data_IF_092905942050
#
_entry.id   IF_092905942050
#
_cell.length_a   1.000
_cell.length_b   1.000
_cell.length_c   1.000
_cell.angle_alpha   90.00
_cell.angle_beta   90.00
_cell.angle_gamma   90.00
#
_symmetry.space_group_name_H-M   'P 1'
#
loop_
_entity.id
_entity.type
_entity.pdbx_description
1 polymer ?
#
# COMPACT_ATOMS: atom_id res chain seq x y z
N UNK A 1 -28.77 13.33 -2.43
CA UNK A 1 -27.80 14.05 -2.26
C UNK A 1 -27.97 15.71 -2.30
N UNK A 2 -27.69 17.06 -1.60
CA UNK A 2 -28.34 17.97 -1.82
C UNK A 2 -27.04 19.30 -1.69
N UNK A 3 -27.00 20.09 -1.91
CA UNK A 3 -26.39 21.67 -2.04
C UNK A 3 -27.25 22.21 -1.34
N UNK A 4 -26.66 22.76 0.19
CA UNK A 4 -26.52 23.28 1.39
C UNK A 4 -25.62 24.53 1.34
N UNK A 5 -25.76 26.08 1.85
CA UNK A 5 -25.53 26.75 2.51
C UNK A 5 -24.85 26.37 3.93
N UNK A 6 -23.74 27.06 4.51
CA UNK A 6 -23.21 26.94 5.76
C UNK A 6 -23.92 27.05 6.97
N UNK A 7 -25.14 28.15 6.51
CA UNK A 7 -26.54 28.23 7.03
C UNK A 7 -27.52 27.14 7.02
N UNK A 8 -27.39 25.80 6.82
CA UNK A 8 -28.09 24.77 6.55
C UNK A 8 -29.22 25.14 5.46
N UNK A 9 -29.55 26.21 5.13
CA UNK A 9 -30.14 26.49 3.92
C UNK A 9 -29.97 25.61 2.47
N UNK A 10 -31.17 24.69 2.11
CA UNK A 10 -30.65 24.14 1.09
C UNK A 10 -30.92 24.92 -0.03
N UNK A 11 -29.81 24.79 -1.04
CA UNK A 11 -29.63 25.42 -2.52
C UNK A 11 -30.33 24.58 -3.40
N UNK A 12 -29.84 23.17 -3.62
CA UNK A 12 -30.97 22.42 -4.51
C UNK A 12 -30.01 20.97 -4.11
N UNK A 13 -30.91 20.41 -4.51
CA UNK A 13 -30.72 18.69 -4.73
C UNK A 13 -29.90 18.25 -6.02
N UNK A 14 -29.06 17.69 -5.77
CA UNK A 14 -28.19 17.02 -7.19
C UNK A 14 -28.88 15.96 -7.81
N UNK A 15 -28.69 15.99 -9.50
CA UNK A 15 -28.86 14.72 -10.49
C UNK A 15 -28.76 13.86 -10.11
N UNK A 16 -29.07 12.91 -10.36
CA UNK A 16 -28.51 11.53 -10.62
C UNK A 16 -27.54 11.66 -11.09
N UNK A 17 -26.99 11.95 -12.39
CA UNK A 17 -25.73 12.30 -12.46
C UNK A 17 -24.43 13.05 -12.06
N UNK A 18 -25.12 13.96 -11.17
CA UNK A 18 -23.81 14.40 -10.52
C UNK A 18 -23.48 13.66 -8.84
N UNK A 19 -24.84 12.99 -8.84
CA UNK A 19 -24.21 11.99 -7.46
C UNK A 19 -23.50 10.70 -8.10
N UNK A 20 -23.90 10.36 -8.77
CA UNK A 20 -22.62 9.29 -9.45
C UNK A 20 -21.24 9.70 -9.69
N UNK A 21 -21.16 11.12 -10.37
CA UNK A 21 -19.92 11.54 -10.56
C UNK A 21 -19.13 11.58 -9.34
N UNK A 22 -19.90 12.17 -8.29
CA UNK A 22 -19.75 12.86 -6.75
C UNK A 22 -19.30 11.33 -6.13
N UNK A 23 -19.70 10.07 -6.10
CA UNK A 23 -19.73 8.77 -5.51
C UNK A 23 -18.43 8.12 -6.60
N UNK A 24 -17.78 8.06 -7.50
CA UNK A 24 -17.20 7.77 -8.29
C UNK A 24 -15.81 8.80 -8.19
N UNK A 25 -16.13 10.10 -8.00
CA UNK A 25 -14.72 11.04 -7.28
C UNK A 25 -14.32 10.50 -6.07
N UNK A 26 -15.44 10.50 -4.81
CA UNK A 26 -14.96 9.56 -3.80
C UNK A 26 -14.50 8.08 -3.90
N UNK A 27 -14.51 7.69 -4.38
CA UNK A 27 -14.27 6.50 -4.64
C UNK A 27 -12.77 5.91 -5.42
N UNK A 28 -11.99 7.17 -5.81
CA UNK A 28 -10.69 7.54 -6.99
C UNK A 28 -10.97 6.73 -7.75
N UNK A 29 -12.14 6.79 -8.55
CA UNK A 29 -12.34 5.92 -9.66
C UNK A 29 -12.28 6.82 -10.95
N UNK A 30 -12.25 7.85 -10.95
CA UNK A 30 -12.47 8.94 -12.20
C UNK A 30 -10.79 9.18 -12.74
N UNK A 31 -10.37 9.23 -14.43
CA UNK A 31 -10.00 8.99 -14.14
C UNK A 31 -10.18 10.54 -15.94
N UNK A 32 -9.37 11.11 -16.70
CA UNK A 32 -9.43 11.69 -17.79
C UNK A 32 -10.47 12.99 -17.98
N UNK A 33 -11.62 13.33 -18.88
CA UNK A 33 -12.57 14.02 -18.61
C UNK A 33 -13.24 13.82 -17.62
N UNK A 34 -13.30 13.10 -17.16
CA UNK A 34 -14.88 12.79 -16.10
C UNK A 34 -14.42 13.45 -14.57
N UNK A 35 -12.73 12.74 -14.37
CA UNK A 35 -11.97 13.67 -12.92
C UNK A 35 -11.60 15.11 -13.43
N UNK A 36 -11.43 15.47 -14.86
CA UNK A 36 -11.83 17.45 -15.01
C UNK A 36 -12.93 17.91 -14.16
N UNK A 37 -14.50 17.14 -15.15
CA UNK A 37 -15.60 17.78 -15.00
C UNK A 37 -16.22 17.57 -13.59
N UNK A 38 -15.30 16.64 -12.67
CA UNK A 38 -15.43 16.31 -11.48
C UNK A 38 -15.02 17.74 -10.65
N UNK A 39 -13.68 17.73 -10.75
CA UNK A 39 -13.04 18.97 -10.51
C UNK A 39 -13.23 20.32 -10.34
N UNK A 40 -13.84 20.39 -11.45
CA UNK A 40 -14.29 21.67 -11.70
C UNK A 40 -15.73 22.13 -11.16
N UNK A 41 -16.87 21.19 -11.29
CA UNK A 41 -17.65 21.08 -10.58
C UNK A 41 -17.91 21.56 -9.01
N UNK A 42 -16.83 20.14 -8.24
CA UNK A 42 -16.48 20.91 -6.78
C UNK A 42 -16.18 22.51 -6.31
N UNK A 43 -14.64 22.68 -7.24
CA UNK A 43 -14.55 24.15 -7.14
C UNK A 43 -15.37 25.09 -7.55
N UNK A 44 -16.80 25.22 -8.06
CA UNK A 44 -17.92 25.73 -7.90
C UNK A 44 -18.58 25.69 -6.81
N UNK A 45 -18.64 24.41 -6.42
CA UNK A 45 -18.91 24.42 -4.87
C UNK A 45 -18.64 25.08 -3.69
N UNK A 46 -17.25 25.13 -3.73
CA UNK A 46 -16.31 25.56 -3.22
C UNK A 46 -16.23 27.00 -2.85
N UNK A 47 -16.18 27.56 -4.05
CA UNK A 47 -15.79 28.66 -4.65
C UNK A 47 -17.01 29.73 -4.00
N UNK A 48 -18.42 28.86 -3.80
CA UNK A 48 -19.47 29.47 -3.76
C UNK A 48 -19.80 29.09 -2.25
N UNK A 49 -18.68 28.78 -1.48
CA UNK A 49 -18.86 28.46 0.04
C UNK A 49 -20.31 27.72 0.81
N UNK A 50 -20.34 26.86 -0.37
CA UNK A 50 -21.12 25.92 -0.23
C UNK A 50 -20.71 24.15 0.47
N UNK A 51 -21.86 23.60 0.80
CA UNK A 51 -21.59 22.19 0.97
C UNK A 51 -22.17 21.09 0.84
N UNK A 52 -21.93 19.82 1.28
CA UNK A 52 -22.72 18.76 0.53
C UNK A 52 -23.43 17.75 1.59
N UNK A 53 -25.09 18.23 1.28
CA UNK A 53 -25.39 17.13 2.41
C UNK A 53 -26.12 15.68 2.14
N UNK A 54 -25.38 14.42 2.40
CA UNK A 54 -26.03 13.45 2.38
C UNK A 54 -27.14 13.03 2.47
N UNK A 55 -27.91 12.29 1.91
CA UNK A 55 -29.17 11.78 2.71
C UNK A 55 -29.09 10.19 2.80
N UNK A 56 -27.96 9.42 3.03
CA UNK A 56 -27.99 8.44 4.06
C UNK A 56 -28.46 7.91 5.11
N UNK A 57 -29.01 8.79 5.72
CA UNK A 57 -29.12 8.27 7.15
C UNK A 57 -30.75 9.55 7.65
N UNK A 58 -31.76 8.71 7.67
CA UNK A 58 -33.03 9.58 7.98
C UNK A 58 -33.28 10.25 9.24
N UNK A 59 -32.15 10.09 10.27
CA UNK A 59 -32.58 10.63 11.35
C UNK A 59 -31.38 11.49 11.71
N UNK A 60 -30.58 11.95 10.60
CA UNK A 60 -29.67 12.78 10.39
C UNK A 60 -29.06 13.60 8.79
N UNK A 61 -28.69 14.85 9.37
CA UNK A 61 -28.07 15.42 8.06
C UNK A 61 -26.36 15.02 7.90
N UNK A 62 -25.83 14.00 7.66
CA UNK A 62 -24.08 14.00 7.51
C UNK A 62 -23.90 14.66 6.28
N UNK A 63 -22.83 15.62 6.86
CA UNK A 63 -22.22 16.69 6.03
C UNK A 63 -20.79 17.13 5.47
N UNK A 64 -20.63 16.81 3.73
CA UNK A 64 -18.91 17.01 3.54
C UNK A 64 -18.66 18.57 3.06
N UNK A 65 -17.62 18.83 3.08
CA UNK A 65 -17.07 20.01 2.66
C UNK A 65 -15.93 19.15 1.79
N UNK A 66 -15.48 20.19 0.56
CA UNK A 66 -15.05 20.44 -0.46
C UNK A 66 -13.72 21.06 0.01
N UNK A 67 -12.50 20.47 0.03
CA UNK A 67 -10.77 20.93 0.47
C UNK A 67 -10.04 21.10 -0.71
N UNK A 68 -9.27 21.62 -0.48
CA UNK A 68 -8.32 21.98 -1.41
C UNK A 68 -6.93 21.42 -0.47
N UNK A 69 -6.57 20.55 -1.35
CA UNK A 69 -5.05 20.58 -0.37
C UNK A 69 -4.02 21.34 -1.29
N UNK A 70 -3.32 22.10 -0.18
CA UNK A 70 -2.76 23.35 -0.05
C UNK A 70 -1.44 22.85 -1.41
N UNK A 71 -1.10 21.97 -1.14
CA UNK A 71 0.49 20.95 -1.37
C UNK A 71 0.45 20.77 -2.98
N UNK A 72 -0.47 20.18 -3.11
CA UNK A 72 -0.70 19.57 -4.57
C UNK A 72 -1.71 20.02 -5.31
N UNK A 73 -2.42 21.20 -4.72
CA UNK A 73 -3.80 21.40 -5.90
C UNK A 73 -5.25 20.36 -5.97
N UNK A 74 -5.00 19.43 -5.48
CA UNK A 74 -5.98 18.24 -5.51
C UNK A 74 -7.11 18.53 -4.67
N UNK A 75 -8.44 18.36 -5.04
CA UNK A 75 -9.32 18.70 -4.13
C UNK A 75 -9.87 17.19 -3.70
N UNK A 76 -10.62 17.25 -2.54
CA UNK A 76 -10.93 15.92 -1.66
C UNK A 76 -11.96 16.08 -0.77
N UNK A 77 -13.53 15.66 -0.69
CA UNK A 77 -14.13 15.68 0.41
C UNK A 77 -13.89 15.28 2.00
N UNK A 78 -14.14 15.89 2.57
CA UNK A 78 -14.13 15.73 3.89
C UNK A 78 -15.41 15.88 4.64
N UNK A 79 -15.39 15.30 5.48
CA UNK A 79 -16.46 14.93 6.39
C UNK A 79 -16.53 16.28 7.38
N UNK A 80 -17.61 17.03 7.72
CA UNK A 80 -17.88 17.77 8.77
C UNK A 80 -17.74 17.08 10.19
N UNK A 81 -16.61 17.21 10.72
CA UNK A 81 -16.50 17.19 12.26
C UNK A 81 -17.67 17.31 13.19
N UNK A 82 -18.84 17.94 12.70
CA UNK A 82 -19.66 18.70 13.80
C UNK A 82 -21.37 18.05 13.36
N UNK A 83 -20.98 17.06 12.14
CA UNK A 83 -22.12 16.06 11.78
C UNK A 83 -21.93 15.02 11.77
N UNK A 84 -22.79 14.21 11.83
CA UNK A 84 -23.26 12.48 12.18
C UNK A 84 -22.38 12.13 10.67
N UNK A 85 -22.01 10.73 11.29
CA UNK A 85 -21.43 10.00 10.42
C UNK A 85 -22.27 9.52 9.39
N UNK A 86 -21.99 9.16 8.08
CA UNK A 86 -22.25 8.49 7.19
C UNK A 86 -22.42 7.39 7.63
N UNK A 87 -23.82 6.44 7.06
CA UNK A 87 -24.05 4.80 7.57
C UNK A 87 -22.93 3.90 6.92
N UNK A 88 -22.73 2.76 7.06
CA UNK A 88 -21.54 1.81 6.96
C UNK A 88 -22.43 1.64 5.26
N UNK A 89 -21.71 1.67 4.27
CA UNK A 89 -22.01 1.24 2.76
C UNK A 89 -22.44 2.41 2.00
N UNK A 90 -22.13 3.87 2.79
CA UNK A 90 -22.56 4.74 1.80
C UNK A 90 -21.16 5.09 1.42
N UNK A 91 -21.48 5.47 0.09
CA UNK A 91 -19.67 6.17 -0.45
C UNK A 91 -19.13 7.15 -0.38
N UNK A 92 -19.78 8.13 0.82
CA UNK A 92 -18.97 8.85 1.38
C UNK A 92 -18.55 8.49 3.20
N UNK A 93 -18.96 7.50 3.83
CA UNK A 93 -18.49 6.61 4.87
C UNK A 93 -16.57 6.93 5.05
N UNK A 94 -16.37 7.10 6.44
CA UNK A 94 -15.14 7.34 6.29
C UNK A 94 -14.43 6.18 6.45
N UNK A 95 -14.67 5.10 6.32
CA UNK A 95 -14.21 3.18 5.42
C UNK A 95 -14.37 3.42 4.34
N UNK A 96 -15.41 3.65 3.78
CA UNK A 96 -15.46 3.44 2.72
C UNK A 96 -14.52 4.37 1.54
N UNK A 97 -14.44 5.42 2.57
CA UNK A 97 -13.06 6.78 2.09
C UNK A 97 -12.12 6.09 2.02
N UNK A 98 -11.60 6.26 3.17
CA UNK A 98 -10.45 5.45 3.36
C UNK A 98 -10.15 4.21 2.63
N UNK A 99 -11.25 3.15 2.54
CA UNK A 99 -10.73 2.21 1.36
C UNK A 99 -10.40 2.54 0.36
N UNK A 100 -11.33 3.90 -0.65
CA UNK A 100 -11.19 5.08 -2.12
C UNK A 100 -10.12 5.49 -1.82
N UNK A 101 -9.78 6.46 -0.60
CA UNK A 101 -8.77 7.35 -0.67
C UNK A 101 -7.64 6.74 -0.34
N UNK A 102 -7.25 5.84 -0.23
CA UNK A 102 -5.89 5.44 -0.39
C UNK A 102 -5.32 4.88 -1.88
N UNK A 103 -6.98 5.14 -2.77
CA UNK A 103 -6.30 5.13 -3.97
C UNK A 103 -5.60 6.55 -4.49
N UNK A 104 -4.57 7.11 -4.36
CA UNK A 104 -4.18 7.53 -5.38
C UNK A 104 -3.47 6.27 -6.02
N UNK A 105 -3.72 6.10 -7.36
CA UNK A 105 -3.39 5.18 -8.41
C UNK A 105 -1.37 5.00 -8.35
N UNK A 106 -0.35 6.23 -7.59
CA UNK A 106 0.16 6.52 -7.92
C UNK A 106 0.80 6.35 -6.02
N UNK A 107 1.35 5.70 -5.78
CA UNK A 107 1.76 5.80 -4.01
C UNK A 107 2.97 6.78 -4.81
N UNK A 108 3.34 7.66 -4.02
CA UNK A 108 4.71 8.64 -4.48
C UNK A 108 6.21 7.18 -4.17
N UNK A 109 6.72 7.64 -5.09
CA UNK A 109 7.83 6.65 -5.03
C UNK A 109 8.59 5.92 -3.88
N UNK A 110 8.42 5.20 -3.61
CA UNK A 110 9.45 4.77 -2.40
C UNK A 110 10.78 4.77 -2.62
N UNK A 111 11.21 5.42 -1.96
CA UNK A 111 12.95 5.61 -2.04
C UNK A 111 13.72 4.44 -1.35
N UNK A 112 14.37 4.54 -2.30
CA UNK A 112 15.30 3.40 -1.36
C UNK A 112 16.15 3.49 -0.20
N UNK A 113 16.37 2.89 0.45
CA UNK A 113 16.84 3.11 1.77
C UNK A 113 18.36 2.80 1.57
N UNK A 114 18.94 3.24 2.14
CA UNK A 114 20.42 2.87 2.79
C UNK A 114 20.73 1.94 3.94
N UNK A 115 21.46 0.94 3.92
CA UNK A 115 21.30 -0.17 4.64
C UNK A 115 22.01 0.86 5.63
N UNK A 116 23.27 1.83 5.64
CA UNK A 116 23.92 1.95 6.53
C UNK A 116 23.47 3.75 7.27
N UNK A 117 22.14 3.75 7.08
CA UNK A 117 21.41 4.68 7.56
C UNK A 117 20.36 4.58 8.86
N UNK A 118 20.54 4.88 9.81
CA UNK A 118 19.18 4.49 11.16
C UNK A 118 18.18 4.71 10.63
N UNK A 119 17.30 3.92 10.30
CA UNK A 119 15.73 3.62 10.22
C UNK A 119 14.86 5.11 10.63
N UNK A 120 15.18 5.45 11.47
CA UNK A 120 14.57 6.63 12.79
C UNK A 120 13.07 6.01 12.36
N UNK A 121 12.17 4.95 12.46
CA UNK A 121 10.69 5.04 11.92
C UNK A 121 9.51 5.21 12.74
N UNK A 122 10.21 5.88 14.31
CA UNK A 122 9.59 6.75 15.09
C UNK A 122 10.25 7.75 15.71
N UNK A 123 9.50 9.18 15.52
CA UNK A 123 10.32 10.31 16.68
C UNK A 123 9.78 9.83 18.14
N UNK A 124 10.18 10.88 19.11
CA UNK A 124 10.72 10.76 20.62
C UNK A 124 9.44 10.83 21.39
N UNK A 125 8.83 10.41 21.81
CA UNK A 125 7.95 10.78 22.49
C UNK A 125 7.84 12.57 23.19
N UNK A 126 6.82 13.34 22.43
CA UNK A 126 6.48 14.62 22.49
C UNK A 126 6.46 14.88 24.26
N UNK A 127 7.32 16.01 24.44
CA UNK A 127 7.30 16.14 25.92
C UNK A 127 6.31 16.46 26.61
N UNK A 128 5.23 16.02 27.36
CA UNK A 128 4.18 16.76 28.30
C UNK A 128 4.61 18.63 28.53
N UNK A 129 3.96 19.24 27.98
CA UNK A 129 4.48 20.48 28.11
C UNK A 129 4.74 21.00 26.83
N UNK A 130 4.59 21.12 25.75
CA UNK A 130 4.48 21.95 24.82
C UNK A 130 2.95 21.61 24.26
N UNK A 131 2.25 22.76 24.83
CA UNK A 131 0.97 23.37 24.83
C UNK A 131 0.77 23.24 23.13
N UNK A 132 0.39 22.14 22.69
CA UNK A 132 -0.15 22.45 21.10
C UNK A 132 -1.27 23.30 21.62
N UNK A 133 -1.27 24.37 20.81
CA UNK A 133 -2.80 25.26 20.81
C UNK A 133 -2.49 26.20 19.43
N UNK A 134 -2.07 25.21 18.46
CA UNK A 134 -2.32 25.83 17.17
C UNK A 134 -2.51 24.56 16.09
N UNK A 135 -3.61 24.55 15.37
CA UNK A 135 -3.28 23.67 14.64
C UNK A 135 -2.84 23.87 13.23
N UNK A 136 -1.16 24.12 13.28
CA UNK A 136 -0.46 24.80 12.13
C UNK A 136 -0.31 23.19 11.13
N UNK A 137 0.03 24.07 9.55
CA UNK A 137 0.46 23.03 8.83
C UNK A 137 1.27 21.97 9.66
N UNK A 138 1.49 20.48 9.81
CA UNK A 138 2.30 19.52 9.92
C UNK A 138 3.75 19.97 9.15
N UNK A 139 4.85 19.80 9.98
CA UNK A 139 5.92 20.07 8.88
C UNK A 139 6.05 19.09 8.16
N UNK A 140 7.18 19.15 7.10
CA UNK A 140 7.69 18.40 6.25
C UNK A 140 8.15 17.47 6.45
N UNK A 141 8.62 16.85 7.51
CA UNK A 141 9.44 16.05 8.32
C UNK A 141 8.39 14.57 8.38
N UNK A 142 7.22 15.33 9.11
CA UNK A 142 6.84 14.40 9.70
C UNK A 142 5.78 13.27 8.67
N UNK A 143 5.94 13.78 7.10
CA UNK A 143 5.43 13.12 6.18
C UNK A 143 6.26 12.10 5.78
N UNK A 144 7.32 12.71 5.56
CA UNK A 144 8.67 11.87 5.09
C UNK A 144 8.76 10.61 6.42
N UNK A 145 8.70 10.92 7.40
CA UNK A 145 8.45 9.30 8.27
C UNK A 145 7.88 8.32 8.28
N UNK A 146 6.25 8.77 7.87
CA UNK A 146 5.05 8.38 7.90
C UNK A 146 5.49 7.25 6.32
N UNK A 147 6.64 7.60 5.43
CA UNK A 147 6.26 6.68 4.19
C UNK A 147 7.57 5.95 4.58
N UNK A 148 8.14 5.93 5.41
CA UNK A 148 9.26 5.08 5.74
C UNK A 148 9.47 3.64 5.94
N UNK A 149 8.05 3.27 6.63
CA UNK A 149 7.69 1.60 6.57
C UNK A 149 7.41 1.13 5.36
N UNK A 150 6.74 1.70 4.99
CA UNK A 150 6.26 1.85 3.29
C UNK A 150 7.90 1.47 2.26
N UNK A 151 8.49 1.80 2.45
CA UNK A 151 10.14 2.25 1.69
C UNK A 151 10.81 1.38 2.68
N UNK A 152 10.87 0.67 3.59
CA UNK A 152 11.56 0.14 4.13
C UNK A 152 11.35 -1.72 3.64
N UNK A 153 9.99 -1.97 3.63
CA UNK A 153 9.55 -3.27 2.95
C UNK A 153 9.95 -3.32 1.85
N UNK A 154 9.40 -2.46 0.85
CA UNK A 154 10.39 -2.50 -0.63
C UNK A 154 11.52 -2.45 -0.66
N UNK A 155 12.58 -2.09 0.13
CA UNK A 155 13.84 -2.12 -0.29
C UNK A 155 14.12 -3.33 0.56
N UNK A 156 13.65 -3.50 1.32
CA UNK A 156 13.52 -5.52 1.95
C UNK A 156 13.36 -6.54 0.63
N UNK A 157 12.13 -6.51 -0.12
CA UNK A 157 11.49 -7.21 -0.95
C UNK A 157 12.86 -7.51 -1.85
N UNK A 158 13.02 -5.96 -2.21
CA UNK A 158 14.47 -5.99 -3.32
C UNK A 158 15.38 -6.27 -3.23
N UNK A 159 15.47 -6.10 -1.85
CA UNK A 159 17.50 -6.55 -1.29
C UNK A 159 17.10 -8.05 -1.36
N UNK A 160 16.21 -8.67 -1.17
CA UNK A 160 16.04 -10.46 -0.87
C UNK A 160 15.69 -10.38 -1.79
N UNK A 161 15.56 -10.21 -3.25
CA UNK A 161 15.30 -10.87 -4.32
C UNK A 161 13.53 -11.61 -4.52
N UNK A 162 13.13 -11.36 -3.61
CA UNK A 162 11.65 -11.90 -3.56
C UNK A 162 10.46 -11.52 -4.86
N UNK A 163 11.01 -9.96 -5.25
CA UNK A 163 10.54 -9.81 -6.22
C UNK A 163 10.67 -10.15 -7.99
N UNK A 164 11.94 -11.03 -7.66
CA UNK A 164 12.41 -11.98 -8.83
C UNK A 164 11.65 -13.27 -8.39
N UNK A 165 11.65 -14.05 -9.64
CA UNK A 165 11.33 -15.20 -9.86
C UNK A 165 12.09 -16.12 -10.73
N UNK A 166 12.41 -17.30 -10.43
CA UNK A 166 13.40 -18.08 -11.58
C UNK A 166 13.19 -19.71 -10.89
N UNK A 167 12.62 -20.54 -11.69
CA UNK A 167 12.91 -22.36 -11.17
C UNK A 167 13.56 -22.22 -10.15
N UNK A 168 14.84 -22.08 -10.14
CA UNK A 168 16.39 -22.80 -9.89
C UNK A 168 16.37 -22.13 -8.12
N UNK A 169 15.45 -20.57 -8.36
CA UNK A 169 14.98 -19.56 -7.13
C UNK A 169 14.01 -20.28 -6.03
N UNK A 170 13.33 -20.66 -6.69
CA UNK A 170 12.27 -21.60 -6.01
C UNK A 170 12.64 -21.91 -4.36
N UNK A 171 12.06 -21.01 -3.29
CA UNK A 171 12.06 -21.09 -2.10
C UNK A 171 11.08 -21.11 -1.25
N UNK A 172 10.69 -22.09 -0.11
CA UNK A 172 9.72 -22.39 0.64
C UNK A 172 9.29 -20.92 1.46
N UNK A 173 7.96 -20.95 2.20
CA UNK A 173 8.00 -19.33 2.77
C UNK A 173 8.80 -19.13 4.27
N UNK A 174 9.35 -20.66 4.67
CA UNK A 174 10.18 -20.26 5.85
C UNK A 174 12.01 -19.35 5.10
N UNK A 175 12.03 -19.91 4.18
CA UNK A 175 13.27 -19.20 3.27
C UNK A 175 13.02 -17.93 3.24
N UNK A 176 11.96 -17.85 2.56
CA UNK A 176 11.71 -16.65 1.96
C UNK A 176 11.54 -15.83 2.94
N UNK A 177 11.61 -16.08 4.49
CA UNK A 177 11.43 -15.18 5.69
C UNK A 177 12.75 -14.90 6.06
N UNK A 178 13.53 -15.65 6.54
CA UNK A 178 14.95 -16.07 6.45
C UNK A 178 15.69 -14.92 6.00
N UNK A 179 15.28 -15.08 4.68
CA UNK A 179 15.91 -14.00 3.69
C UNK A 179 15.55 -12.65 3.96
N UNK A 180 13.95 -12.24 3.71
CA UNK A 180 14.00 -10.88 4.14
C UNK A 180 14.77 -10.75 6.11
N UNK A 181 14.45 -11.10 7.02
CA UNK A 181 15.56 -11.51 8.10
C UNK A 181 16.94 -11.24 8.14
N UNK A 182 17.36 -11.77 6.78
CA UNK A 182 19.22 -11.99 6.71
C UNK A 182 19.39 -10.25 6.14
N UNK A 183 18.36 -9.98 5.11
CA UNK A 183 18.28 -8.47 5.19
C UNK A 183 18.28 -7.37 6.32
N UNK A 184 16.78 -7.50 6.68
CA UNK A 184 17.31 -6.82 7.89
C UNK A 184 17.80 -6.36 8.99
N UNK A 185 19.17 -7.36 8.95
CA UNK A 185 20.44 -7.21 9.46
C UNK A 185 21.15 -6.51 8.99
N UNK A 186 21.40 -5.64 7.78
CA UNK A 186 21.72 -4.68 7.81
C UNK A 186 21.81 -3.38 7.36
N UNK A 187 20.06 -3.25 8.04
CA UNK A 187 19.71 -2.09 8.46
C UNK A 187 19.44 -1.70 10.10
N UNK A 188 20.35 -0.65 10.25
CA UNK A 188 20.08 -0.12 11.74
C UNK A 188 18.71 0.25 12.03
N UNK A 189 18.20 0.06 13.00
CA UNK A 189 17.00 0.49 13.92
C UNK A 189 17.57 1.74 14.46
N UNK A 190 18.35 1.57 15.18
CA UNK A 190 19.48 2.85 15.80
C UNK A 190 20.81 3.10 15.18
N UNK A 191 21.79 3.77 15.49
CA UNK A 191 23.31 3.77 14.95
C UNK A 191 23.43 2.59 14.86
N UNK A 192 23.42 1.26 15.99
CA UNK A 192 24.39 0.29 15.53
C UNK A 192 23.62 -1.36 16.43
N UNK A 193 22.36 -0.64 15.88
CA UNK A 193 21.31 -2.21 16.68
C UNK A 193 20.54 -2.65 15.09
N UNK A 194 21.35 -3.51 14.80
CA UNK A 194 20.38 -4.39 13.42
C UNK A 194 19.14 -4.57 13.64
N UNK A 195 18.19 -4.40 12.82
CA UNK A 195 16.58 -4.56 12.98
C UNK A 195 16.59 -5.74 13.18
N UNK A 196 17.15 -6.69 12.34
CA UNK A 196 16.72 -8.16 12.37
C UNK A 196 16.93 -8.85 14.26
N UNK A 197 17.61 -7.79 15.20
CA UNK A 197 17.43 -8.17 16.73
C UNK A 197 16.23 -7.79 17.26
N UNK A 198 15.32 -6.31 16.72
CA UNK A 198 14.07 -6.70 16.77
C UNK A 198 13.11 -6.83 15.90
N UNK A 199 13.02 -7.76 15.37
CA UNK A 199 12.19 -8.64 13.92
C UNK A 199 12.01 -9.68 14.55
N UNK A 200 10.71 -9.96 14.39
CA UNK A 200 9.38 -11.08 14.38
C UNK A 200 8.84 -11.07 13.01
N UNK A 201 9.21 -12.68 12.82
CA UNK A 201 8.37 -12.97 11.34
C UNK A 201 7.36 -13.26 11.62
N UNK A 202 6.64 -13.30 12.70
CA UNK A 202 5.19 -14.11 12.41
C UNK A 202 4.28 -13.00 13.63
N UNK A 203 3.07 -12.90 12.99
CA UNK A 203 2.11 -12.02 13.71
C UNK A 203 1.77 -13.18 14.79
N UNK A 204 1.39 -13.19 15.56
CA UNK A 204 0.77 -13.64 17.06
C UNK A 204 0.87 -13.26 18.90
N UNK A 205 0.36 -13.66 19.23
CA UNK A 205 0.55 -13.18 20.61
C UNK A 205 1.51 -13.75 21.33
N UNK A 206 1.88 -14.39 21.22
CA UNK A 206 3.16 -15.26 21.64
C UNK A 206 4.76 -14.68 21.14
N UNK A 207 4.19 -14.67 19.96
CA UNK A 207 6.01 -13.63 19.26
C UNK A 207 5.70 -11.81 19.50
N UNK A 208 4.75 -11.12 19.84
CA UNK A 208 4.34 -10.09 20.10
C UNK A 208 5.28 -9.38 21.58
N UNK A 209 4.92 -10.91 22.68
CA UNK A 209 5.38 -11.40 23.99
C UNK A 209 6.47 -10.82 23.83
N UNK A 210 7.16 -12.11 23.06
CA UNK A 210 8.72 -12.61 22.90
C UNK A 210 9.31 -11.35 23.04
N UNK A 211 8.58 -10.46 21.53
CA UNK A 211 9.25 -9.01 21.23
C UNK A 211 9.33 -7.87 22.09
N UNK A 212 8.00 -7.58 22.99
CA UNK A 212 8.00 -6.82 23.98
C UNK A 212 8.55 -7.33 25.29
N UNK A 213 9.29 -8.54 25.81
CA UNK A 213 10.07 -8.66 26.60
C UNK A 213 11.64 -8.33 26.01
N UNK A 214 11.99 -8.55 24.70
CA UNK A 214 13.62 -7.57 24.54
C UNK A 214 13.39 -6.42 24.14
N UNK A 215 12.49 -6.13 24.14
CA UNK A 215 12.47 -4.37 23.98
C UNK A 215 12.43 -3.63 25.47
N UNK A 216 11.39 -4.11 26.24
CA UNK A 216 11.89 -4.18 27.75
C UNK A 216 13.24 -3.82 28.61
N UNK A 217 14.23 -4.91 28.47
CA UNK A 217 14.92 -5.36 28.74
C UNK A 217 16.39 -4.48 28.01
N UNK A 218 16.00 -3.90 26.65
CA UNK A 218 16.44 -3.09 25.67
C UNK A 218 16.93 -1.97 26.16
N UNK A 219 18.41 -1.65 26.53
CA UNK A 219 19.09 -0.51 27.05
C UNK A 219 19.56 0.21 25.88
N UNK A 220 19.80 -0.20 24.55
CA UNK A 220 20.49 0.49 23.41
C UNK A 220 19.62 1.39 22.75
N UNK A 221 18.26 1.28 22.79
CA UNK A 221 17.36 2.57 22.79
C UNK A 221 17.99 3.77 23.89
N UNK A 222 17.94 3.81 24.58
CA UNK A 222 18.75 5.20 25.76
C UNK A 222 17.32 5.94 26.09
N UNK A 223 17.10 7.31 25.48
CA UNK A 223 16.07 8.22 25.54
C UNK A 223 15.13 7.96 24.62
N UNK A 224 15.45 7.43 23.35
CA UNK A 224 14.33 7.16 22.16
C UNK A 224 13.62 6.15 22.19
N UNK A 225 12.50 6.44 21.55
CA UNK A 225 11.38 5.47 21.86
C UNK A 225 11.80 3.94 21.38
N UNK A 226 11.60 2.91 22.30
CA UNK A 226 11.51 1.57 21.88
C UNK A 226 10.80 1.01 20.87
N UNK A 227 11.22 0.33 20.43
CA UNK A 227 10.23 0.16 18.94
C UNK A 227 10.84 -1.06 18.33
N UNK A 228 10.17 -2.13 17.70
CA UNK A 228 10.58 -3.40 17.02
C UNK A 228 9.53 -3.36 15.56
N UNK A 229 9.53 -4.44 14.86
CA UNK A 229 9.20 -4.93 13.92
C UNK A 229 8.65 -6.10 13.71
N UNK A 230 6.94 -6.25 13.34
CA UNK A 230 6.57 -7.91 12.88
C UNK A 230 6.51 -7.95 11.60
N UNK A 231 6.68 -8.83 11.22
CA UNK A 231 6.45 -9.36 9.43
C UNK A 231 6.08 -10.51 9.22
N UNK A 232 4.69 -10.12 9.07
CA UNK A 232 4.13 -11.63 8.24
C UNK A 232 3.21 -11.72 7.26
N UNK A 233 2.65 -12.83 6.42
CA UNK A 233 1.95 -12.71 5.45
C UNK A 233 0.81 -12.85 6.05
N UNK A 234 -0.43 -11.66 5.84
CA UNK A 234 -1.66 -11.64 6.79
C UNK A 234 -2.78 -11.89 5.16
N UNK A 235 -3.76 -12.39 5.94
CA UNK A 235 -4.91 -12.27 4.72
C UNK A 235 -5.43 -11.25 4.32
N UNK A 236 -5.83 -10.15 5.31
CA UNK A 236 -6.45 -8.86 4.92
C UNK A 236 -6.27 -8.21 5.80
N UNK A 237 -6.35 -6.88 5.63
CA UNK A 237 -6.37 -5.38 6.45
C UNK A 237 -7.63 -5.20 6.40
N UNK A 238 -8.36 -4.98 7.15
CA UNK A 238 -9.75 -4.10 6.97
C UNK A 238 -9.82 -3.14 8.36
N UNK A 239 -9.85 -1.59 7.82
CA UNK A 239 -9.65 -0.28 8.95
C UNK A 239 -8.55 -0.50 9.65
N UNK A 240 -8.23 -0.38 10.49
CA UNK A 240 -6.90 -0.70 11.48
C UNK A 240 -6.91 -1.80 12.20
N UNK A 241 -7.34 -3.15 11.38
CA UNK A 241 -6.94 -3.99 12.12
C UNK A 241 -6.76 -5.00 11.00
N UNK A 242 -5.72 -6.34 11.13
CA UNK A 242 -5.14 -6.87 10.34
C UNK A 242 -5.40 -8.75 10.64
N UNK A 243 -5.97 -9.59 9.90
CA UNK A 243 -6.00 -10.63 9.86
C UNK A 243 -4.96 -11.65 9.52
N UNK A 244 -5.12 -12.82 10.01
CA UNK A 244 -4.05 -13.79 9.69
C UNK A 244 -5.24 -14.88 10.22
N UNK A 245 -4.39 -16.67 9.43
CA UNK A 245 -5.38 -17.51 10.07
C UNK A 245 -4.90 -17.99 11.86
N UNK A 246 -4.38 -17.10 12.47
CA UNK A 246 -3.64 -17.26 13.39
C UNK A 246 -4.55 -16.72 14.57
N UNK A 247 -5.66 -15.85 14.22
CA UNK A 247 -6.56 -15.04 15.14
C UNK A 247 -7.27 -14.40 14.26
N UNK A 248 -8.90 -15.22 14.80
CA UNK A 248 -9.89 -14.66 14.78
C UNK A 248 -10.56 -12.97 14.87
N UNK A 249 -9.77 -12.59 15.53
CA UNK A 249 -10.15 -11.29 16.19
C UNK A 249 -9.27 -10.12 15.34
N UNK A 250 -8.49 -10.66 14.80
CA UNK A 250 -7.38 -9.67 14.20
C UNK A 250 -6.56 -8.98 15.58
N UNK A 251 -5.53 -8.37 14.70
CA UNK A 251 -4.36 -7.00 15.50
C UNK A 251 -5.10 -5.79 15.49
N UNK A 252 -5.48 -5.27 15.96
CA UNK A 252 -5.56 -3.63 15.96
C UNK A 252 -4.38 -2.96 16.01
N UNK A 253 -3.91 -1.84 14.91
CA UNK A 253 -3.05 -0.84 15.02
C UNK A 253 -3.82 0.40 15.03
N UNK A 254 -2.79 1.44 15.97
CA UNK A 254 -3.43 2.44 16.08
C UNK A 254 -2.98 3.47 14.96
N UNK A 255 -2.65 3.66 13.62
CA UNK A 255 -1.81 4.82 13.34
C UNK A 255 -1.94 4.25 11.90
N UNK A 256 -1.33 4.78 10.98
CA UNK A 256 -1.52 4.79 9.48
C UNK A 256 -1.30 3.30 9.01
N UNK A 257 -2.39 2.66 7.89
CA UNK A 257 -2.00 1.81 7.11
C UNK A 257 -1.43 2.49 5.83
N UNK A 258 -0.04 1.69 4.98
CA UNK A 258 0.65 2.19 4.08
C UNK A 258 0.46 1.45 3.10
N UNK A 259 0.40 1.00 1.94
CA UNK A 259 0.66 -0.04 1.00
C UNK A 259 1.00 0.51 -0.38
N UNK A 260 1.68 -0.37 -1.02
CA UNK A 260 2.01 -0.48 -2.40
C UNK A 260 0.67 -1.01 -2.69
N UNK A 261 0.19 -1.41 -4.32
CA UNK A 261 -0.07 -1.88 -4.71
C UNK A 261 -1.80 -1.13 -5.24
N UNK A 262 -2.60 -1.55 -6.27
CA UNK A 262 -3.86 -1.00 -6.44
C UNK A 262 -4.72 -1.14 -5.27
N UNK A 263 -5.93 -0.34 -5.29
CA UNK A 263 -6.85 -0.27 -4.11
C UNK A 263 -7.40 -1.40 -4.39
N UNK A 264 -7.43 -2.11 -5.47
CA UNK A 264 -8.50 -3.29 -4.91
C UNK A 264 -7.65 -4.51 -4.63
N UNK A 265 -6.22 -4.46 -4.49
CA UNK A 265 -5.38 -5.46 -3.99
C UNK A 265 -6.18 -6.87 -2.84
N UNK A 266 -6.70 -7.57 -2.69
CA UNK A 266 -7.01 -8.22 -1.65
C UNK A 266 -5.76 -9.21 -1.40
N UNK A 267 -5.99 -9.25 -0.18
CA UNK A 267 -4.45 -10.72 0.52
C UNK A 267 -4.93 -12.10 -0.74
N UNK A 268 -3.52 -12.54 -0.47
CA UNK A 268 -2.90 -12.81 0.83
C UNK A 268 -1.51 -11.34 0.87
N UNK A 269 -1.46 -10.92 1.58
CA UNK A 269 -0.27 -9.16 2.44
C UNK A 269 0.95 -9.64 2.50
N UNK A 270 1.81 -9.43 2.07
CA UNK A 270 2.93 -9.18 2.93
C UNK A 270 3.38 -8.24 4.03
N UNK A 271 2.86 -8.03 5.33
CA UNK A 271 2.63 -6.97 5.86
C UNK A 271 3.79 -6.47 7.19
N UNK A 272 4.67 -5.49 7.15
CA UNK A 272 5.25 -5.07 8.22
C UNK A 272 4.87 -4.18 9.26
N UNK A 273 4.89 -4.49 10.18
CA UNK A 273 3.84 -3.97 11.22
C UNK A 273 4.92 -3.13 12.27
N UNK A 274 4.82 -1.85 13.02
CA UNK A 274 5.72 -0.99 14.08
C UNK A 274 5.30 -1.77 15.37
N UNK A 275 5.75 -2.16 16.72
CA UNK A 275 5.28 -1.98 17.25
C UNK A 275 6.24 -1.61 18.56
N UNK A 276 5.86 -0.61 19.44
CA UNK A 276 5.70 0.16 20.20
C UNK A 276 4.93 0.48 21.79
N UNK A 277 5.55 0.78 22.78
CA UNK A 277 4.70 1.40 23.83
C UNK A 277 3.83 2.41 23.78
N UNK A 278 2.64 2.73 23.80
CA UNK A 278 1.70 3.56 24.06
C UNK A 278 2.05 4.81 23.96
N UNK A 279 2.55 4.80 24.95
CA UNK A 279 3.29 6.06 25.95
C UNK A 279 4.38 6.37 26.76
N UNK A 280 5.15 6.96 26.70
CA UNK A 280 6.51 7.09 27.31
C UNK A 280 6.08 6.43 28.53
N UNK A 281 7.01 5.24 28.92
CA UNK A 281 6.76 4.55 30.24
C UNK A 281 5.45 3.17 30.43
N UNK A 282 4.87 3.59 29.08
CA UNK A 282 3.55 2.42 29.13
C UNK A 282 4.62 1.43 29.55
N UNK A 283 3.44 0.51 29.56
CA UNK A 283 4.13 -1.34 29.94
C UNK A 283 3.13 -1.95 28.94
N UNK A 284 2.03 -0.83 28.18
CA UNK A 284 1.55 -1.69 27.26
C UNK A 284 1.97 -1.24 25.77
N UNK A 285 2.15 -1.94 24.98
CA UNK A 285 3.06 -1.87 23.95
C UNK A 285 1.70 -2.17 22.58
N UNK A 286 1.60 -1.76 21.43
CA UNK A 286 0.62 -1.69 19.92
C UNK A 286 1.30 -1.76 18.88
N UNK A 287 0.77 -2.24 18.13
CA UNK A 287 0.94 -1.99 16.64
C UNK A 287 0.29 -0.96 16.45
N UNK A 288 1.69 0.57 16.13
CA UNK A 288 1.76 1.65 15.71
C UNK A 288 1.26 2.00 14.13
N UNK A 289 2.07 1.30 13.57
CA UNK A 289 1.91 1.44 11.83
C UNK A 289 2.35 0.38 11.14
N UNK A 290 1.42 0.43 10.58
CA UNK A 290 1.68 -0.63 8.96
C UNK A 290 1.62 -0.57 7.39
N UNK A 291 2.93 -1.33 6.98
CA UNK A 291 3.17 -1.30 5.47
C UNK A 291 2.42 -2.37 5.26
N UNK A 292 2.23 -2.89 4.00
CA UNK A 292 1.64 -3.71 3.29
C UNK A 292 1.68 -4.00 1.58
N UNK A 293 2.15 -4.91 1.05
CA UNK A 293 2.63 -5.20 -0.17
C UNK A 293 1.87 -6.79 -0.72
N UNK A 294 0.96 -6.78 -1.63
CA UNK A 294 -0.02 -7.82 -2.24
C UNK A 294 1.20 -8.82 -2.36
N UNK A 295 0.95 -9.83 -2.24
CA UNK A 295 1.69 -10.98 -2.88
C UNK A 295 0.88 -12.17 -4.03
N UNK A 296 1.58 -12.68 -4.70
CA UNK A 296 1.24 -14.06 -5.08
C UNK A 296 0.21 -15.03 -4.54
N UNK A 297 0.76 -15.37 -3.44
CA UNK A 297 0.47 -16.71 -2.68
C UNK A 297 1.10 -16.64 -1.19
N UNK A 298 0.47 -17.34 -0.31
CA UNK A 298 1.28 -17.33 0.87
C UNK A 298 2.65 -18.03 0.71
N UNK A 299 2.70 -19.13 -0.15
CA UNK A 299 3.91 -19.78 -0.55
C UNK A 299 4.82 -18.64 -1.45
N UNK A 300 4.33 -17.93 -1.82
CA UNK A 300 5.34 -17.45 -2.80
C UNK A 300 4.83 -15.59 -2.45
N UNK A 301 5.84 -15.08 -2.22
CA UNK A 301 5.76 -13.85 -1.35
C UNK A 301 6.36 -13.15 -2.55
N UNK A 302 5.85 -13.02 -3.91
CA UNK A 302 6.50 -12.11 -5.10
C UNK A 302 5.44 -11.19 -5.59
N UNK A 303 5.65 -9.55 -5.47
CA UNK A 303 4.63 -8.58 -5.65
C UNK A 303 3.55 -8.88 -6.63
N UNK A 304 2.56 -8.03 -6.21
CA UNK A 304 1.46 -8.57 -7.15
C UNK A 304 0.67 -6.74 -6.65
N UNK A 305 0.66 -6.14 -8.02
CA UNK A 305 -0.22 -4.71 -7.87
C UNK A 305 -1.35 -4.66 -8.06
N UNK A 306 -2.16 -5.75 -8.25
CA UNK A 306 -3.68 -5.52 -8.71
C UNK A 306 -3.95 -7.12 -8.11
N UNK A 307 -5.17 -7.47 -7.82
CA UNK A 307 -5.49 -9.13 -8.19
C UNK A 307 -5.63 -9.71 -9.31
N UNK A 308 -6.36 -8.69 -10.22
CA UNK A 308 -6.34 -9.08 -12.04
C UNK A 308 -5.62 -9.83 -12.74
N UNK A 309 -4.05 -9.17 -12.08
CA UNK A 309 -2.30 -9.86 -12.09
C UNK A 309 -2.49 -11.16 -12.08
N UNK A 310 -3.29 -12.22 -11.04
CA UNK A 310 -2.96 -13.09 -10.18
C UNK A 310 -2.97 -14.34 -10.80
N UNK A 311 -4.09 -14.28 -11.85
CA UNK A 311 -3.92 -15.29 -12.57
C UNK A 311 -2.97 -15.38 -13.82
N UNK A 312 -2.83 -14.46 -14.39
CA UNK A 312 -1.78 -14.63 -15.60
C UNK A 312 -0.32 -14.21 -15.01
N UNK A 313 -0.47 -13.73 -13.38
CA UNK A 313 0.82 -14.38 -13.31
C UNK A 313 1.71 -15.14 -12.84
N UNK A 314 0.59 -16.47 -12.09
CA UNK A 314 0.81 -17.96 -11.75
C UNK A 314 0.91 -18.24 -13.20
N UNK A 315 -0.09 -18.25 -13.97
CA UNK A 315 0.49 -18.55 -15.18
C UNK A 315 1.43 -18.21 -16.00
N UNK A 316 2.15 -17.17 -16.06
CA UNK A 316 4.10 -16.92 -16.27
C UNK A 316 4.87 -18.17 -15.37
N UNK A 317 4.48 -17.85 -13.85
CA UNK A 317 5.28 -18.72 -13.16
C UNK A 317 5.32 -20.18 -13.59
N UNK A 318 4.10 -20.55 -13.83
CA UNK A 318 4.06 -21.81 -14.42
C UNK A 318 4.94 -22.27 -15.66
N UNK A 319 4.49 -21.40 -16.54
CA UNK A 319 5.55 -21.20 -17.82
C UNK A 319 6.44 -21.24 -17.80
N UNK A 320 7.53 -20.46 -17.12
CA UNK A 320 8.40 -20.63 -16.61
C UNK A 320 9.15 -21.88 -16.30
N UNK A 321 8.64 -22.37 -15.55
CA UNK A 321 9.01 -23.82 -14.94
C UNK A 321 8.89 -24.50 -16.16
N UNK A 322 7.94 -24.71 -17.18
CA UNK A 322 7.88 -25.30 -18.02
C UNK A 322 8.91 -25.32 -19.17
N UNK A 323 9.35 -23.97 -19.09
CA UNK A 323 10.68 -23.86 -20.13
C UNK A 323 11.66 -24.27 -19.40
N UNK A 324 12.08 -23.63 -18.07
CA UNK A 324 13.12 -24.76 -17.24
C UNK A 324 13.01 -25.93 -18.00
N UNK A 325 12.30 -26.79 -17.50
CA UNK A 325 12.35 -28.54 -17.60
C UNK A 325 12.54 -28.39 -19.38
N UNK A 326 12.35 -27.90 -20.58
CA UNK A 326 12.73 -27.75 -21.88
C UNK A 326 14.46 -27.38 -21.89
N UNK A 327 15.07 -26.89 -21.03
CA UNK A 327 16.48 -26.08 -20.99
C UNK A 327 16.63 -24.89 -21.09
N UNK A 328 15.46 -24.25 -21.32
CA UNK A 328 15.41 -22.54 -21.41
C UNK A 328 15.39 -22.21 -20.30
N UNK A 329 16.12 -21.16 -19.34
CA UNK A 329 16.24 -20.28 -18.25
C UNK A 329 15.59 -19.11 -18.18
N UNK A 330 14.42 -18.79 -17.75
CA UNK A 330 13.62 -17.45 -17.68
C UNK A 330 14.05 -16.75 -16.08
N UNK A 331 14.43 -15.63 -15.99
CA UNK A 331 14.03 -14.95 -15.10
C UNK A 331 13.04 -13.87 -15.03
N UNK A 332 11.81 -13.95 -13.62
CA UNK A 332 10.95 -12.83 -14.17
C UNK A 332 11.63 -11.80 -12.86
N UNK A 333 11.52 -10.50 -13.31
CA UNK A 333 11.40 -9.52 -11.89
C UNK A 333 10.45 -8.10 -12.24
N UNK A 334 9.92 -7.89 -11.01
CA UNK A 334 9.34 -6.49 -10.91
C UNK A 334 9.94 -5.65 -9.98
N UNK A 335 10.59 -4.91 -10.28
CA UNK A 335 11.11 -3.46 -10.01
C UNK A 335 9.46 -3.15 -9.16
N UNK A 336 10.18 -2.92 -7.75
CA UNK A 336 9.48 -2.51 -6.68
C UNK A 336 9.68 -0.96 -6.55
N UNK A 337 10.72 -0.74 -6.59
CA UNK A 337 11.58 0.56 -6.23
C UNK A 337 12.27 0.78 -7.18
N UNK A 338 12.19 2.35 -8.02
CA UNK A 338 12.70 3.08 -8.78
C UNK A 338 12.19 2.25 -10.41
N UNK A 339 11.57 1.64 -10.76
CA UNK A 339 10.42 1.31 -11.93
C UNK A 339 10.15 2.62 -12.40
N UNK A 340 10.16 2.67 -14.06
CA UNK A 340 9.30 3.80 -14.71
C UNK A 340 7.92 3.27 -15.11
N UNK A 341 7.53 2.26 -14.85
CA UNK A 341 6.28 1.47 -14.90
C UNK A 341 6.33 0.77 -13.68
N UNK A 342 5.21 1.18 -12.79
CA UNK A 342 4.82 -0.01 -11.23
C UNK A 342 4.21 -1.35 -11.59
N UNK A 343 3.40 -1.55 -12.42
CA UNK A 343 2.83 -2.81 -13.12
C UNK A 343 3.72 -3.67 -14.44
N UNK A 344 5.06 -3.43 -14.29
CA UNK A 344 5.83 -4.00 -15.41
C UNK A 344 6.63 -5.28 -14.87
N UNK A 345 6.49 -5.77 -16.09
CA UNK A 345 7.30 -7.35 -15.31
C UNK A 345 8.36 -7.70 -16.49
N UNK A 346 9.64 -7.68 -15.61
CA UNK A 346 10.58 -8.15 -17.18
C UNK A 346 11.23 -9.30 -16.94
N UNK A 347 11.00 -9.54 -18.28
CA UNK A 347 11.19 -10.68 -18.63
C UNK A 347 12.80 -11.42 -18.62
N UNK A 348 13.76 -12.17 -18.42
CA UNK A 348 15.07 -12.78 -19.33
C UNK A 348 15.70 -13.63 -19.44
N UNK A 349 15.95 -14.31 -20.26
CA UNK A 349 16.46 -14.98 -20.92
C UNK A 349 18.05 -15.20 -20.54
N UNK A 350 18.41 -16.48 -20.05
CA UNK A 350 19.96 -16.72 -20.48
C UNK A 350 20.67 -16.40 -21.78
N UNK A 351 20.12 -16.43 -22.61
CA UNK A 351 20.39 -15.68 -23.54
C UNK A 351 20.03 -14.32 -24.53
N UNK A 352 20.58 -13.46 -23.28
CA UNK A 352 19.94 -12.14 -23.30
C UNK A 352 18.61 -11.84 -24.31
N UNK A 353 17.77 -12.74 -24.07
CA UNK A 353 16.46 -12.02 -24.32
C UNK A 353 15.29 -11.23 -23.63
N UNK A 354 15.06 -10.10 -24.09
CA UNK A 354 14.61 -9.73 -22.65
C UNK A 354 12.94 -9.33 -23.40
N UNK A 355 12.18 -9.53 -22.34
CA UNK A 355 10.70 -9.20 -22.83
C UNK A 355 9.60 -8.36 -21.36
N UNK A 356 9.45 -6.86 -21.83
CA UNK A 356 8.71 -6.22 -20.70
C UNK A 356 7.23 -6.86 -20.90
N UNK A 357 6.35 -7.17 -19.90
CA UNK A 357 4.99 -7.30 -20.09
C UNK A 357 4.67 -6.62 -19.09
N UNK A 358 3.06 -6.00 -19.14
CA UNK A 358 2.10 -5.60 -18.27
C UNK A 358 1.19 -6.37 -18.23
N UNK A 359 0.29 -6.72 -17.02
CA UNK A 359 -0.57 -8.01 -16.70
C UNK A 359 -2.31 -6.98 -16.21
N UNK A 360 -1.93 -5.57 -16.49
CA UNK A 360 -3.03 -5.00 -16.06
C UNK A 360 -3.87 -4.93 -17.38
N UNK A 361 -5.25 -4.60 -17.21
CA UNK A 361 -5.86 -3.98 -18.43
C UNK A 361 -5.75 -2.66 -18.78
N UNK A 362 -5.66 -1.57 -17.77
CA UNK A 362 -5.41 -0.33 -18.11
C UNK A 362 -4.04 -0.19 -17.31
N UNK A 363 -3.53 0.34 -18.16
CA UNK A 363 -1.69 0.68 -17.88
C UNK A 363 -1.87 2.17 -16.96
N UNK A 364 -0.94 1.95 -15.66
CA UNK A 364 -0.98 2.81 -14.95
C UNK A 364 -0.24 3.98 -15.64
N UNK A 365 0.73 4.14 -16.57
CA UNK A 365 1.51 5.29 -17.40
C UNK A 365 1.75 5.17 -18.26
N UNK A 366 2.64 6.16 -18.93
CA UNK A 366 3.19 5.94 -20.21
C UNK A 366 3.60 4.84 -20.74
N UNK A 367 2.82 3.82 -21.97
CA UNK A 367 4.30 2.77 -22.33
C UNK A 367 5.52 3.24 -21.78
N UNK A 368 6.09 1.72 -21.62
CA UNK A 368 7.80 2.27 -21.32
C UNK A 368 8.24 1.90 -22.72
N UNK A 369 9.49 2.86 -23.40
CA UNK A 369 10.26 2.92 -23.93
C UNK A 369 11.63 1.53 -24.12
N UNK A 370 10.78 0.30 -24.70
CA UNK A 370 10.92 -0.58 -24.63
C UNK A 370 10.75 -1.83 -25.94
N UNK A 371 11.71 -2.08 -26.17
CA UNK A 371 11.98 -2.79 -27.80
C UNK A 371 10.76 -3.21 -27.94
N UNK A 372 10.82 -4.13 -26.81
CA UNK A 372 9.84 -5.33 -26.54
C UNK A 372 8.75 -5.51 -25.17
N UNK A 373 8.68 -4.55 -25.41
CA UNK A 373 7.12 -4.24 -24.56
C UNK A 373 5.62 -4.62 -25.39
N UNK A 374 5.10 -6.00 -24.10
CA UNK A 374 3.62 -6.51 -24.58
C UNK A 374 2.47 -6.06 -23.03
N UNK A 375 1.32 -6.25 -23.40
CA UNK A 375 -0.12 -5.95 -22.74
C UNK A 375 -0.61 -7.13 -22.22
N UNK A 376 -0.70 -7.56 -21.46
CA UNK A 376 -1.64 -9.10 -21.51
C UNK A 376 -3.28 -9.06 -21.91
N UNK A 377 -3.52 -7.65 -21.72
CA UNK A 377 -4.69 -7.16 -22.31
C UNK A 377 -4.92 -7.09 -23.94
N UNK A 378 -4.13 -7.19 -24.66
CA UNK A 378 -3.71 -7.23 -26.08
C UNK A 378 -3.77 -8.61 -26.36
N UNK A 379 -4.10 -9.44 -25.88
CA UNK A 379 -4.35 -11.06 -26.01
C UNK A 379 -6.00 -11.49 -26.09
N UNK A 380 -6.11 -11.95 -26.84
CA UNK A 380 -7.55 -12.57 -27.01
C UNK A 380 -7.66 -13.50 -25.32
N UNK A 381 -6.67 -14.38 -24.86
CA UNK A 381 -6.92 -15.06 -24.22
C UNK A 381 -5.31 -15.49 -23.60
N UNK A 382 -5.58 -15.77 -22.41
CA UNK A 382 -4.26 -16.22 -21.43
C UNK A 382 -3.53 -17.45 -22.13
N UNK A 383 -4.29 -17.86 -22.96
CA UNK A 383 -3.45 -19.19 -23.50
C UNK A 383 -2.52 -18.54 -24.57
N UNK A 384 -3.08 -17.74 -25.68
CA UNK A 384 -2.76 -16.98 -26.56
C UNK A 384 -1.57 -16.26 -26.23
N UNK A 385 -1.27 -15.40 -24.95
CA UNK A 385 -0.77 -14.79 -24.22
C UNK A 385 0.80 -15.62 -23.78
N UNK A 386 0.40 -16.72 -23.32
CA UNK A 386 1.07 -17.97 -22.50
C UNK A 386 1.95 -18.71 -24.09
N UNK A 387 1.00 -18.45 -25.15
CA UNK A 387 2.06 -19.47 -26.25
C UNK A 387 3.40 -17.85 -26.81
N UNK A 388 2.71 -16.83 -26.92
CA UNK A 388 3.46 -15.75 -27.40
C UNK A 388 4.68 -15.53 -26.43
N UNK A 389 4.45 -15.61 -24.91
CA UNK A 389 5.39 -15.67 -24.17
C UNK A 389 7.12 -16.69 -24.35
N UNK A 390 6.02 -18.17 -24.56
CA UNK A 390 7.32 -19.24 -25.12
C UNK A 390 7.61 -19.14 -26.39
N UNK A 391 6.90 -18.85 -27.71
CA UNK A 391 7.21 -18.68 -28.80
C UNK A 391 8.84 -17.27 -28.52
N UNK A 392 8.25 -16.49 -27.92
CA UNK A 392 9.34 -15.31 -27.46
C UNK A 392 10.86 -15.75 -27.11
N UNK A 393 10.69 -16.79 -26.32
CA UNK A 393 12.32 -17.63 -25.51
C UNK A 393 12.57 -18.40 -26.38
N UNK A 394 11.49 -19.00 -26.33
CA UNK A 394 11.74 -20.98 -27.34
C UNK A 394 12.19 -21.13 -28.99
N UNK A 395 12.48 -19.32 -29.49
CA UNK A 395 12.37 -19.52 -31.10
C UNK A 395 14.13 -19.84 -30.83
N UNK A 396 14.84 -20.27 -31.70
CA UNK A 396 16.51 -20.49 -32.03
C UNK A 396 16.71 -19.50 -33.16
N UNK A 397 17.68 -19.16 -33.04
CA UNK A 397 18.06 -17.90 -33.69
C UNK A 397 18.38 -17.82 -34.92
#
# INVERSE_FOLDING_TARGET
MRIIEKSGAQVRSLTLAEEELLADFAAGTLAGPRLLQANQWLMKVRSANQWLACDCRQDALPVLNVSLNGNTGTLFLRNNPDTPEHTPGCPFSKDEREAGASAQDHPPPAAWLAPDAPLRLLGDYRRAGDGDTTGGPREPGERREQQRLLSLLLTWIEASGLNVYATHLKKDLTAQFAELRGVAGRYPLLERVPASNYLETRLDMKHMMMLKARLREATVFGNHRRHGLLLDCVDQIKGRKLFNNRSEDGFDFQGHHQYWGGSRASGPLLALALYSPATAGSHFYELIHVASVPVLSRGQLFPVYRDEEREPLKALVSLIDWMASKGVKVLMRRPVIGGQVMDELVLTSDQDRVLSVSLLEQPLGPEPDAENFKRYADFKSLETFRKYVAGFFMRER
#
